data_IF_028009549942
#
_entry.id   IF_028009549942
#
_cell.length_a   1.000
_cell.length_b   1.000
_cell.length_c   1.000
_cell.angle_alpha   90.00
_cell.angle_beta   90.00
_cell.angle_gamma   90.00
#
_symmetry.space_group_name_H-M   'P 1'
#
loop_
_entity.id
_entity.type
_entity.pdbx_description
1 polymer ?
#
# COMPACT_ATOMS: atom_id res chain seq x y z
N UNK A 1 24.01 14.10 24.67
CA UNK A 1 23.46 13.71 23.18
C UNK A 1 22.36 14.55 22.85
N UNK A 2 21.61 14.52 21.90
CA UNK A 2 20.63 15.68 21.60
C UNK A 2 18.99 14.81 21.71
N UNK A 3 18.30 14.94 22.52
CA UNK A 3 16.81 13.82 22.24
C UNK A 3 16.17 14.22 21.09
N UNK A 4 16.36 14.92 20.05
CA UNK A 4 15.99 15.22 18.52
C UNK A 4 16.64 14.06 17.78
N UNK A 5 17.88 13.17 18.04
CA UNK A 5 18.32 12.51 17.58
C UNK A 5 18.42 10.65 17.88
N UNK A 6 18.13 11.16 19.10
CA UNK A 6 17.44 9.47 19.68
C UNK A 6 15.82 9.45 19.15
N UNK A 7 15.28 10.01 19.23
CA UNK A 7 13.83 9.93 18.77
C UNK A 7 13.68 9.81 17.22
N UNK A 8 14.50 10.19 16.59
CA UNK A 8 14.91 9.82 15.57
C UNK A 8 14.99 8.55 14.81
N UNK A 9 16.62 8.36 15.55
CA UNK A 9 17.07 6.90 15.51
C UNK A 9 16.35 5.94 16.29
N UNK A 10 15.46 6.16 16.82
CA UNK A 10 14.75 5.06 17.65
C UNK A 10 13.52 4.71 17.06
N UNK A 11 12.69 6.10 15.86
CA UNK A 11 11.68 6.33 15.33
C UNK A 11 12.24 5.22 14.12
N UNK A 12 13.40 5.00 13.48
CA UNK A 12 13.84 4.36 12.10
C UNK A 12 13.54 3.07 12.92
N UNK A 13 14.26 2.72 13.97
CA UNK A 13 14.29 1.11 14.48
C UNK A 13 13.24 0.53 14.87
N UNK A 14 12.05 1.00 15.32
CA UNK A 14 11.18 0.66 15.40
C UNK A 14 9.94 0.56 14.08
N UNK A 15 10.42 1.49 13.08
CA UNK A 15 9.84 0.97 12.00
C UNK A 15 9.82 0.04 10.89
N UNK A 16 11.09 -0.42 11.61
CA UNK A 16 11.70 -1.67 10.85
C UNK A 16 11.32 -2.93 11.62
N UNK A 17 11.32 -2.84 12.81
CA UNK A 17 11.06 -3.63 13.87
C UNK A 17 9.45 -3.93 13.60
N UNK A 18 8.70 -3.33 13.71
CA UNK A 18 7.18 -3.70 13.25
C UNK A 18 6.47 -3.78 11.72
N UNK A 19 7.60 -3.76 10.83
CA UNK A 19 7.89 -4.28 9.36
C UNK A 19 7.87 -5.82 9.31
N UNK A 20 8.90 -6.11 10.32
CA UNK A 20 9.58 -7.45 10.62
C UNK A 20 8.04 -8.56 10.80
N UNK A 21 7.44 -7.19 12.37
CA UNK A 21 6.81 -8.00 13.52
C UNK A 21 5.16 -8.48 12.26
N UNK A 22 4.57 -7.68 11.40
CA UNK A 22 3.56 -7.87 10.56
C UNK A 22 3.83 -8.86 9.60
N UNK A 23 5.24 -8.93 9.21
CA UNK A 23 5.17 -10.51 8.55
C UNK A 23 5.19 -11.23 8.86
N UNK A 24 5.58 -11.53 10.12
CA UNK A 24 5.68 -12.64 11.10
C UNK A 24 4.20 -13.04 11.23
N UNK A 25 3.62 -11.67 11.44
CA UNK A 25 2.46 -12.09 12.11
C UNK A 25 1.25 -12.81 10.88
N UNK A 26 1.45 -12.37 9.75
CA UNK A 26 0.36 -12.91 8.50
C UNK A 26 0.75 -14.71 8.27
N UNK A 27 2.24 -14.63 8.48
CA UNK A 27 2.94 -16.21 8.46
C UNK A 27 1.88 -16.82 8.92
N UNK A 28 2.50 -16.35 10.37
CA UNK A 28 1.69 -17.30 11.94
C UNK A 28 0.37 -17.40 11.85
N UNK A 29 -0.26 -16.81 11.18
CA UNK A 29 -1.78 -16.52 11.55
C UNK A 29 -2.53 -17.36 10.06
N UNK A 30 -1.78 -17.31 9.27
CA UNK A 30 -2.05 -18.52 7.81
C UNK A 30 -2.08 -19.47 8.26
N UNK A 31 -0.58 -19.75 9.10
CA UNK A 31 -0.21 -21.07 9.69
C UNK A 31 -1.40 -21.55 10.43
N UNK A 32 -1.94 -21.00 11.47
CA UNK A 32 -3.27 -21.12 12.28
C UNK A 32 -4.24 -21.66 11.62
N UNK A 33 -4.38 -20.83 10.79
CA UNK A 33 -6.12 -20.83 10.18
C UNK A 33 -5.80 -22.31 9.02
N UNK A 34 -4.50 -22.30 8.16
CA UNK A 34 -4.54 -23.91 7.56
C UNK A 34 -5.00 -25.09 8.85
N UNK A 35 -4.11 -25.38 9.62
CA UNK A 35 -3.94 -26.08 10.98
C UNK A 35 -5.38 -26.20 11.59
N UNK A 36 -6.50 -25.16 11.69
CA UNK A 36 -8.20 -25.13 11.60
C UNK A 36 -8.60 -25.74 10.52
N UNK A 37 -7.87 -26.12 9.21
CA UNK A 37 -8.49 -26.90 8.19
C UNK A 37 -9.07 -25.83 7.08
N UNK A 38 -8.59 -24.53 6.86
CA UNK A 38 -8.51 -23.53 5.74
C UNK A 38 -7.70 -24.08 4.65
N UNK A 39 -7.97 -24.09 3.95
CA UNK A 39 -7.42 -24.09 2.16
C UNK A 39 -6.82 -22.68 2.28
N UNK A 40 -5.53 -22.57 2.15
CA UNK A 40 -4.87 -21.56 1.50
C UNK A 40 -5.01 -21.15 -0.32
N UNK A 41 -5.27 -20.38 -0.68
CA UNK A 41 -5.34 -20.02 -2.03
C UNK A 41 -5.14 -18.62 -2.35
N UNK A 42 -4.22 -18.40 -3.55
CA UNK A 42 -3.34 -17.22 -4.14
C UNK A 42 -4.72 -16.67 -4.93
N UNK A 43 -4.87 -15.66 -5.12
CA UNK A 43 -5.47 -14.89 -6.20
C UNK A 43 -5.01 -15.12 -7.44
N UNK A 44 -6.17 -15.38 -8.66
CA UNK A 44 -5.48 -15.61 -10.10
C UNK A 44 -5.03 -14.56 -10.74
N UNK A 45 -4.58 -14.76 -12.06
CA UNK A 45 -4.31 -13.47 -12.52
C UNK A 45 -5.61 -12.75 -13.01
N UNK A 46 -6.45 -13.38 -13.52
CA UNK A 46 -7.86 -12.61 -13.56
C UNK A 46 -8.16 -11.84 -12.84
N UNK A 47 -8.27 -12.75 -11.24
CA UNK A 47 -9.06 -11.47 -10.23
C UNK A 47 -8.10 -10.57 -9.77
N UNK A 48 -6.47 -10.88 -9.95
CA UNK A 48 -5.80 -9.16 -9.39
C UNK A 48 -6.23 -8.42 -10.95
N UNK A 49 -5.80 -9.07 -12.15
CA UNK A 49 -6.78 -7.76 -13.10
C UNK A 49 -8.04 -6.95 -13.12
N UNK A 50 -9.01 -7.16 -12.28
CA UNK A 50 -9.87 -6.99 -11.88
C UNK A 50 -9.91 -6.24 -10.04
N UNK A 51 -8.94 -6.54 -9.59
CA UNK A 51 -8.66 -5.83 -8.54
C UNK A 51 -8.03 -4.61 -8.78
N UNK A 52 -6.96 -4.60 -9.76
CA UNK A 52 -5.91 -3.22 -10.07
C UNK A 52 -7.02 -2.51 -11.27
N UNK A 53 -7.98 -3.06 -11.56
CA UNK A 53 -8.99 -2.22 -12.47
C UNK A 53 -9.92 -1.48 -11.60
N UNK A 54 -10.67 -2.11 -10.23
CA UNK A 54 -11.20 -1.31 -9.14
C UNK A 54 -10.44 -0.30 -8.78
N UNK A 55 -9.03 -0.64 -8.74
CA UNK A 55 -8.33 0.42 -8.22
C UNK A 55 -8.30 1.79 -9.17
N UNK A 56 -7.91 1.68 -10.21
CA UNK A 56 -7.80 2.18 -11.29
C UNK A 56 -9.35 3.15 -11.21
N UNK A 57 -10.26 2.67 -11.73
CA UNK A 57 -11.59 3.57 -11.88
C UNK A 57 -12.34 3.38 -10.76
N UNK A 58 -12.35 3.45 -9.22
CA UNK A 58 -12.78 3.81 -8.09
C UNK A 58 -11.84 4.54 -7.17
N UNK A 59 -10.95 3.68 -6.75
CA UNK A 59 -10.29 3.44 -5.43
C UNK A 59 -9.41 4.59 -5.58
N UNK A 60 -8.57 4.63 -6.41
CA UNK A 60 -7.73 5.54 -6.03
C UNK A 60 -8.14 7.31 -7.25
N UNK A 61 -8.77 7.13 -7.51
CA UNK A 61 -9.57 8.27 -8.06
C UNK A 61 -10.58 9.50 -7.09
N UNK A 62 -11.22 8.21 -6.00
CA UNK A 62 -11.94 8.48 -4.82
C UNK A 62 -10.92 9.13 -3.38
N UNK A 63 -9.86 8.67 -4.07
CA UNK A 63 -8.23 8.62 -2.37
C UNK A 63 -8.35 10.24 -3.01
N UNK A 64 -7.73 10.60 -4.09
CA UNK A 64 -7.06 11.37 -4.59
C UNK A 64 -7.83 12.52 -4.55
N UNK A 65 -9.49 12.71 -4.74
CA UNK A 65 -10.29 13.91 -4.60
C UNK A 65 -10.07 14.03 -3.16
N UNK A 66 -10.03 13.18 -2.15
CA UNK A 66 -10.38 13.15 -0.88
C UNK A 66 -8.80 13.45 0.17
N UNK A 67 -7.63 13.69 -0.75
CA UNK A 67 -6.13 13.68 -0.76
C UNK A 67 -5.99 15.50 -0.80
N UNK A 68 -7.04 16.43 -1.56
CA UNK A 68 -7.00 17.37 -1.85
C UNK A 68 -7.14 17.61 -2.98
N UNK A 69 -7.08 16.85 -4.01
CA UNK A 69 -7.36 16.67 -5.58
C UNK A 69 -6.35 16.15 -5.90
N UNK A 70 -6.32 16.34 -7.24
CA UNK A 70 -4.85 15.67 -8.18
C UNK A 70 -3.74 16.24 -8.20
N UNK A 71 -3.94 17.89 -8.10
CA UNK A 71 -2.90 18.11 -7.65
C UNK A 71 -2.15 18.71 -6.45
N UNK A 72 -2.68 17.97 -5.39
CA UNK A 72 -1.97 17.70 -4.11
C UNK A 72 -0.86 17.08 -3.74
N UNK A 73 -0.07 17.57 -3.09
CA UNK A 73 1.51 16.88 -2.62
C UNK A 73 1.01 15.71 -2.15
N UNK A 74 0.31 15.22 -1.48
CA UNK A 74 0.06 13.76 -1.29
C UNK A 74 -0.04 12.98 -2.58
N UNK A 75 -1.05 13.03 -3.27
CA UNK A 75 -1.08 12.87 -5.12
C UNK A 75 0.17 12.82 -5.56
N UNK A 76 1.12 14.07 -5.32
CA UNK A 76 2.44 13.77 -6.32
C UNK A 76 3.48 13.09 -5.47
N UNK A 77 3.26 13.30 -4.14
CA UNK A 77 4.36 11.85 -3.51
C UNK A 77 3.78 10.14 -3.95
N UNK A 78 1.97 10.07 -3.94
CA UNK A 78 2.05 8.56 -4.75
C UNK A 78 2.40 8.66 -6.10
N UNK A 79 2.39 9.62 -6.74
CA UNK A 79 2.97 9.44 -8.25
C UNK A 79 4.18 9.19 -8.52
N UNK A 80 5.53 9.73 -7.01
CA UNK A 80 6.67 9.44 -7.01
C UNK A 80 6.82 8.24 -6.50
N UNK A 81 6.48 7.95 -5.20
CA UNK A 81 6.65 6.19 -4.43
C UNK A 81 5.85 5.29 -5.03
N UNK A 82 4.37 5.45 -4.99
CA UNK A 82 3.78 4.04 -5.46
C UNK A 82 3.57 4.00 -6.45
N UNK A 83 2.94 4.40 -7.62
CA UNK A 83 2.54 4.47 -8.89
C UNK A 83 3.74 3.74 -9.28
N UNK A 84 4.99 4.01 -9.30
CA UNK A 84 6.17 2.78 -10.12
C UNK A 84 5.67 1.50 -9.60
N UNK A 85 5.07 1.03 -8.04
CA UNK A 85 5.00 -0.14 -7.64
C UNK A 85 3.78 -0.85 -8.47
N UNK A 86 2.82 -0.13 -8.26
CA UNK A 86 1.35 -0.38 -8.97
C UNK A 86 1.06 -0.37 -10.69
N UNK A 87 1.76 0.33 -11.01
CA UNK A 87 1.74 1.04 -12.57
C UNK A 87 -0.05 1.88 -12.68
N UNK A 88 -0.47 2.32 -11.63
CA UNK A 88 -1.37 3.49 -12.15
C UNK A 88 -0.82 4.44 -11.46
N UNK A 89 -0.92 5.41 -12.46
CA UNK A 89 -0.81 7.09 -12.08
C UNK A 89 -1.93 8.00 -12.44
N UNK A 90 -2.16 8.82 -11.06
CA UNK A 90 -3.34 9.84 -11.14
C UNK A 90 -3.13 10.91 -12.27
N UNK A 91 -3.89 11.35 -13.16
CA UNK A 91 -3.61 12.38 -14.00
C UNK A 91 -3.84 13.37 -13.32
N UNK A 92 -4.10 14.63 -13.64
CA UNK A 92 -4.14 16.19 -13.79
C UNK A 92 -5.70 16.33 -13.33
N UNK A 93 -6.73 15.40 -14.68
CA UNK A 93 -8.11 15.91 -14.58
C UNK A 93 -8.61 14.85 -13.42
N UNK A 94 -7.78 14.05 -12.73
CA UNK A 94 -8.42 12.75 -11.17
C UNK A 94 -8.47 11.76 -11.99
N UNK A 95 -8.31 11.49 -13.10
CA UNK A 95 -8.35 9.92 -14.07
C UNK A 95 -7.09 9.36 -13.55
N UNK A 96 -7.06 7.68 -13.92
CA UNK A 96 -6.28 7.14 -13.57
C UNK A 96 -5.55 6.15 -14.61
N UNK A 97 -4.13 6.28 -14.83
CA UNK A 97 -3.65 5.78 -16.18
C UNK A 97 -2.69 4.30 -15.36
N UNK A 98 -2.63 3.31 -16.56
CA UNK A 98 -2.06 2.32 -16.25
C UNK A 98 -0.85 2.95 -17.49
N UNK A 99 0.31 2.55 -16.99
CA UNK A 99 1.46 2.74 -17.31
C UNK A 99 2.73 1.87 -17.05
#
# INVERSE_FOLDING_TARGET
EDFQNIILAEGVLHSERAKSAALQADIEAEGQLIELGMEHSNFSPEMLALLKEGARLSVIPNWAERAGGPESEAVKLYNSKVAPVTGLYVASDGSVDEK
#
